data_IF_847008784803
#
_entry.id   IF_847008784803
#
_cell.length_a   1.000
_cell.length_b   1.000
_cell.length_c   1.000
_cell.angle_alpha   90.00
_cell.angle_beta   90.00
_cell.angle_gamma   90.00
#
_symmetry.space_group_name_H-M   'P 1'
#
loop_
_entity.id
_entity.type
_entity.pdbx_description
1 polymer ?
#
# COMPACT_ATOMS: atom_id res chain seq x y z
N UNK A 1 -18.33 -16.65 -15.64
CA UNK A 1 -17.75 -15.32 -14.96
C UNK A 1 -18.04 -14.31 -16.03
N UNK A 2 -18.93 -13.33 -15.84
CA UNK A 2 -18.53 -12.02 -16.59
C UNK A 2 -18.15 -10.86 -15.76
N UNK A 3 -17.23 -10.17 -16.68
CA UNK A 3 -16.07 -8.99 -16.22
C UNK A 3 -16.97 -7.66 -16.62
N UNK A 4 -17.49 -6.98 -16.44
CA UNK A 4 -18.23 -6.29 -16.47
C UNK A 4 -17.48 -4.35 -16.42
N UNK A 5 -16.58 -4.16 -14.99
CA UNK A 5 -15.75 -3.83 -15.51
C UNK A 5 -14.67 -3.43 -14.95
N UNK A 6 -13.37 -3.44 -15.62
CA UNK A 6 -12.00 -3.12 -15.45
C UNK A 6 -11.23 -2.35 -16.07
N UNK A 7 -10.07 -2.13 -15.58
CA UNK A 7 -8.94 -0.82 -15.79
C UNK A 7 -7.58 -1.05 -15.43
N UNK A 8 -6.31 -0.73 -16.44
CA UNK A 8 -5.05 -0.82 -15.84
C UNK A 8 -5.02 -0.05 -14.72
N UNK A 9 -4.45 -1.28 -13.83
CA UNK A 9 -3.35 -0.48 -12.90
C UNK A 9 -2.45 0.02 -12.77
N UNK A 10 -2.32 1.90 -12.88
CA UNK A 10 -1.10 2.26 -13.50
C UNK A 10 0.11 2.55 -12.17
N UNK A 11 -0.73 2.19 -11.05
CA UNK A 11 0.18 3.10 -9.85
C UNK A 11 0.44 1.81 -9.46
N UNK A 12 1.57 1.05 -10.07
CA UNK A 12 2.00 -0.84 -9.47
C UNK A 12 3.70 -0.43 -9.33
N UNK A 13 4.21 0.10 -8.24
CA UNK A 13 5.39 -0.38 -7.64
C UNK A 13 4.88 -1.57 -6.77
N UNK A 14 6.33 -2.97 -6.74
CA UNK A 14 7.26 -3.01 -7.76
C UNK A 14 6.52 -4.23 -8.53
N UNK A 15 7.53 -4.13 -9.64
CA UNK A 15 7.09 -5.35 -10.85
C UNK A 15 6.54 -6.88 -10.28
N UNK A 16 5.47 -7.11 -10.40
CA UNK A 16 4.42 -8.51 -9.99
C UNK A 16 5.10 -9.63 -11.19
N UNK A 17 5.97 -10.61 -9.86
CA UNK A 17 5.96 -11.02 -10.63
C UNK A 17 5.20 -12.12 -10.23
N UNK A 18 4.40 -13.18 -10.88
CA UNK A 18 3.21 -14.07 -10.39
C UNK A 18 2.46 -14.71 -11.88
N UNK A 19 1.57 -15.86 -11.20
CA UNK A 19 1.00 -16.47 -12.29
C UNK A 19 -0.06 -15.66 -12.86
N UNK A 20 -0.23 -15.38 -14.46
CA UNK A 20 -1.61 -14.31 -14.75
C UNK A 20 -2.63 -14.79 -14.38
N UNK A 21 -3.52 -14.30 -14.41
CA UNK A 21 -5.09 -14.40 -13.39
C UNK A 21 -5.02 -14.72 -12.10
N UNK A 22 -4.17 -14.59 -11.40
CA UNK A 22 -3.79 -14.61 -9.73
C UNK A 22 -4.30 -13.00 -8.72
N UNK A 23 -5.07 -13.37 -8.43
CA UNK A 23 -5.54 -11.61 -7.68
C UNK A 23 -4.58 -11.95 -6.55
N UNK A 24 -3.94 -10.12 -6.49
CA UNK A 24 -2.84 -9.84 -5.49
C UNK A 24 -3.12 -9.01 -4.13
N UNK A 25 -4.47 -8.19 -5.17
CA UNK A 25 -4.89 -7.57 -4.19
C UNK A 25 -6.65 -7.38 -3.61
N UNK A 26 -7.27 -6.63 -2.47
CA UNK A 26 -8.30 -6.36 -3.19
C UNK A 26 -8.57 -5.01 -2.32
N UNK A 27 -9.19 -3.98 -2.99
CA UNK A 27 -9.59 -2.76 -2.51
C UNK A 27 -11.00 -2.90 -2.62
N UNK A 28 -11.40 -2.46 -1.06
CA UNK A 28 -12.26 -2.66 -0.24
C UNK A 28 -12.95 -1.07 -0.86
N UNK A 29 -14.82 -1.78 -1.56
CA UNK A 29 -15.12 -0.51 -2.26
C UNK A 29 -14.92 -0.15 -3.24
N UNK A 30 -13.51 -1.07 -4.02
CA UNK A 30 -13.34 -0.24 -5.90
C UNK A 30 -12.86 -1.47 -6.26
N UNK A 31 -13.03 -2.87 -5.79
CA UNK A 31 -12.50 -4.20 -6.76
C UNK A 31 -11.49 -5.27 -6.35
N UNK A 32 -10.62 -5.78 -7.13
CA UNK A 32 -9.84 -6.88 -6.89
C UNK A 32 -8.70 -6.28 -8.06
N UNK A 33 -7.53 -6.47 -7.63
CA UNK A 33 -6.52 -6.24 -8.61
C UNK A 33 -5.86 -7.76 -8.76
N UNK A 34 -5.85 -7.83 -10.17
CA UNK A 34 -5.31 -9.15 -11.27
C UNK A 34 -4.00 -9.37 -11.81
N UNK A 35 -3.48 -9.77 -11.81
CA UNK A 35 -2.04 -9.93 -12.43
C UNK A 35 -1.95 -10.34 -13.78
N UNK A 36 -2.00 -9.43 -15.13
CA UNK A 36 -1.96 -10.44 -16.36
C UNK A 36 -0.16 -10.24 -16.70
N UNK A 37 -0.57 -11.13 -18.03
CA UNK A 37 1.35 -11.46 -18.24
C UNK A 37 2.26 -10.16 -18.63
N UNK A 38 1.76 -9.01 -18.63
CA UNK A 38 2.11 -7.34 -18.59
C UNK A 38 2.27 -6.64 -17.68
N UNK A 39 1.11 -6.72 -16.46
CA UNK A 39 0.74 -5.40 -15.59
C UNK A 39 -0.25 -6.31 -14.51
N UNK A 40 -0.93 -5.43 -14.29
CA UNK A 40 -1.94 -5.51 -13.25
C UNK A 40 -3.33 -4.88 -13.69
N UNK A 41 -4.48 -5.52 -13.27
CA UNK A 41 -5.98 -5.40 -14.01
C UNK A 41 -6.71 -4.91 -12.53
N UNK A 42 -7.27 -3.87 -12.37
CA UNK A 42 -8.03 -3.29 -11.56
C UNK A 42 -9.29 -3.84 -11.90
N UNK A 43 -10.10 -5.39 -11.56
CA UNK A 43 -11.60 -5.58 -11.65
C UNK A 43 -11.94 -5.03 -11.00
N UNK A 44 -13.38 -4.29 -11.08
CA UNK A 44 -14.64 -3.52 -10.05
C UNK A 44 -15.82 -4.55 -10.05
N UNK A 45 -15.97 -4.65 -11.16
CA UNK A 45 -17.27 -5.62 -11.34
C UNK A 45 -17.22 -6.57 -12.10
N UNK A 46 -18.25 -7.68 -11.46
CA UNK A 46 -18.20 -8.80 -11.73
C UNK A 46 -19.91 -9.44 -11.19
N UNK A 47 -20.32 -10.21 -12.61
CA UNK A 47 -21.41 -11.36 -12.06
C UNK A 47 -21.19 -12.77 -12.85
N UNK A 48 -21.50 -13.95 -11.63
CA UNK A 48 -21.33 -14.88 -11.50
C UNK A 48 -23.01 -15.43 -12.48
N UNK A 49 -22.43 -16.99 -13.40
CA UNK A 49 -23.74 -16.91 -13.86
C UNK A 49 -25.36 -17.39 -13.03
N UNK A 50 -26.17 -16.54 -13.49
CA UNK A 50 -27.62 -16.81 -12.83
C UNK A 50 -27.29 -15.75 -11.74
N UNK A 51 -26.78 -15.24 -11.33
CA UNK A 51 -26.37 -14.27 -10.33
C UNK A 51 -26.47 -12.45 -10.80
N UNK A 52 -26.23 -11.81 -9.36
CA UNK A 52 -26.76 -10.33 -9.72
C UNK A 52 -25.32 -9.57 -10.48
N UNK A 53 -25.14 -8.74 -10.73
CA UNK A 53 -24.05 -7.95 -10.88
C UNK A 53 -23.29 -7.49 -10.08
N UNK A 54 -21.82 -7.88 -9.24
CA UNK A 54 -21.78 -7.05 -7.86
C UNK A 54 -19.86 -6.54 -8.15
N UNK A 55 -19.81 -5.80 -6.82
CA UNK A 55 -18.55 -5.75 -6.70
C UNK A 55 -17.22 -6.79 -6.83
N UNK A 56 -16.63 -6.84 -7.76
CA UNK A 56 -15.71 -7.81 -7.59
C UNK A 56 -14.97 -8.46 -5.87
N UNK A 57 -14.51 -6.88 -5.36
CA UNK A 57 -14.02 -7.76 -3.62
C UNK A 57 -14.99 -7.90 -2.86
N UNK A 58 -16.26 -8.06 -2.92
CA UNK A 58 -17.55 -8.42 -1.82
C UNK A 58 -17.73 -10.18 -2.76
N UNK A 59 -17.88 -9.67 -4.04
CA UNK A 59 -18.04 -11.58 -4.66
C UNK A 59 -17.15 -12.17 -4.96
N UNK A 60 -16.11 -11.54 -5.28
CA UNK A 60 -14.50 -12.81 -4.69
C UNK A 60 -14.11 -13.03 -3.51
N UNK A 61 -15.10 -12.67 -2.01
CA UNK A 61 -14.84 -12.71 -0.39
C UNK A 61 -14.03 -14.04 -0.08
N UNK A 62 -13.63 -14.34 0.98
CA UNK A 62 -12.22 -15.19 1.01
C UNK A 62 -12.79 -16.33 1.97
N UNK A 63 -13.35 -17.45 1.17
CA UNK A 63 -13.18 -19.10 1.44
C UNK A 63 -12.16 -19.88 1.59
N UNK A 64 -11.41 -18.86 0.85
CA UNK A 64 -9.70 -19.33 0.38
C UNK A 64 -8.29 -18.37 0.25
N UNK A 65 -7.57 -18.39 1.63
CA UNK A 65 -6.68 -17.66 1.68
C UNK A 65 -5.54 -17.62 0.50
N UNK A 66 -5.99 -16.73 -0.42
CA UNK A 66 -4.72 -16.69 -1.59
C UNK A 66 -3.38 -16.13 -0.98
N UNK A 67 -2.34 -16.86 -1.53
CA UNK A 67 -0.43 -16.52 -0.70
C UNK A 67 -0.34 -14.87 -1.32
N UNK A 68 -1.07 -14.64 -2.66
CA UNK A 68 -0.27 -13.62 -2.87
C UNK A 68 -0.70 -11.98 -2.10
N UNK A 69 -2.16 -12.17 -1.76
CA UNK A 69 -2.69 -11.47 -1.05
C UNK A 69 -1.95 -11.05 0.25
N UNK A 70 -1.89 -12.16 1.45
CA UNK A 70 -1.03 -12.04 2.19
C UNK A 70 0.60 -11.38 1.89
N UNK A 71 1.33 -11.75 1.11
CA UNK A 71 2.35 -11.16 0.65
C UNK A 71 2.59 -9.63 0.60
N UNK A 72 1.56 -8.81 -0.25
CA UNK A 72 1.64 -7.63 -0.63
C UNK A 72 0.92 -7.03 0.82
N UNK A 73 -0.17 -7.69 1.83
CA UNK A 73 -0.34 -7.16 3.21
C UNK A 73 0.93 -6.83 3.79
N UNK A 74 1.29 -7.41 3.92
CA UNK A 74 3.04 -7.61 4.70
C UNK A 74 4.11 -6.22 3.68
N UNK A 75 4.28 -6.24 2.32
CA UNK A 75 4.92 -5.43 2.06
C UNK A 75 4.47 -3.72 2.75
N UNK A 76 3.14 -3.73 2.32
CA UNK A 76 2.43 -2.43 2.72
C UNK A 76 2.33 -1.58 4.22
N UNK A 77 2.14 -3.04 4.96
CA UNK A 77 2.77 -2.73 6.50
C UNK A 77 4.17 -2.48 6.44
N UNK A 78 4.98 -2.86 6.00
CA UNK A 78 6.40 -3.07 6.15
C UNK A 78 6.90 -1.02 5.30
N UNK A 79 6.12 -0.80 4.69
CA UNK A 79 6.42 0.72 3.62
C UNK A 79 5.82 1.85 4.86
N UNK A 80 5.05 1.68 5.30
CA UNK A 80 4.07 2.38 6.82
C UNK A 80 5.29 2.07 7.61
N UNK A 81 5.53 1.24 8.04
CA UNK A 81 6.59 1.19 9.18
C UNK A 81 7.67 2.26 8.56
N UNK A 82 8.59 2.04 7.92
CA UNK A 82 9.66 2.56 7.36
C UNK A 82 9.71 4.43 6.97
N UNK A 83 8.08 4.46 6.92
CA UNK A 83 7.57 5.72 6.80
C UNK A 83 7.75 6.45 7.89
N UNK A 84 7.24 5.95 9.07
CA UNK A 84 6.88 5.88 9.99
C UNK A 84 8.23 6.25 11.06
N UNK A 85 9.54 5.60 10.95
CA UNK A 85 10.46 5.48 11.23
C UNK A 85 11.40 6.82 10.94
N UNK A 86 11.05 6.75 9.31
CA UNK A 86 12.07 8.29 8.55
C UNK A 86 11.40 9.33 9.25
N UNK A 87 10.02 9.35 9.55
CA UNK A 87 9.60 10.91 10.20
C UNK A 87 10.06 11.13 11.43
N UNK A 88 10.64 9.94 12.38
CA UNK A 88 10.72 9.86 13.82
C UNK A 88 11.90 10.65 13.61
N UNK A 89 12.85 9.66 12.82
CA UNK A 89 14.41 9.92 12.53
C UNK A 89 14.33 11.21 12.15
N UNK A 90 13.81 12.00 11.30
CA UNK A 90 13.74 13.96 10.79
C UNK A 90 13.23 14.65 12.27
N UNK A 91 12.31 14.13 12.48
CA UNK A 91 11.79 14.89 14.30
C UNK A 91 13.04 14.87 15.18
N UNK A 92 13.90 13.38 15.47
CA UNK A 92 14.72 13.72 16.69
C UNK A 92 16.06 14.48 15.75
N UNK A 93 16.94 14.66 14.60
CA UNK A 93 17.24 15.59 14.07
C UNK A 93 16.88 16.99 14.18
N UNK A 94 15.98 17.30 14.13
CA UNK A 94 15.64 19.06 14.28
C UNK A 94 15.30 19.15 15.67
N UNK A 95 15.33 18.78 16.45
CA UNK A 95 15.34 18.68 18.25
C UNK A 95 16.80 18.43 18.38
N UNK A 96 17.53 18.08 17.86
CA UNK A 96 19.28 17.82 18.27
C UNK A 96 19.64 19.31 17.60
N UNK A 97 19.57 19.60 16.27
CA UNK A 97 19.56 21.38 15.87
C UNK A 97 19.34 22.08 16.88
N UNK A 98 17.80 22.45 17.17
CA UNK A 98 17.69 22.89 18.07
C UNK A 98 17.84 23.21 19.83
N UNK A 99 18.29 21.93 20.11
CA UNK A 99 19.18 22.26 21.25
C UNK A 99 20.33 22.32 21.09
N UNK A 100 21.21 22.36 20.15
CA UNK A 100 22.32 22.66 19.96
C UNK A 100 22.49 24.40 19.57
N UNK A 101 21.20 24.71 18.75
CA UNK A 101 21.25 26.49 18.87
C UNK A 101 21.19 27.30 19.64
N UNK A 102 20.35 26.37 20.98
CA UNK A 102 20.16 27.04 22.51
C UNK A 102 21.18 26.84 23.28
N UNK A 103 22.18 25.92 23.48
CA UNK A 103 23.16 25.86 24.11
C UNK A 103 24.42 26.66 23.34
N UNK A 104 24.71 27.54 22.00
CA UNK A 104 25.60 28.50 21.77
C UNK A 104 24.99 29.75 21.94
N UNK A 105 23.61 29.99 22.32
CA UNK A 105 23.40 31.42 22.93
C UNK A 105 23.32 31.22 24.89
N UNK A 106 23.79 30.55 25.52
CA UNK A 106 23.80 30.57 26.88
C UNK A 106 25.30 30.75 27.49
N UNK A 107 26.31 30.89 27.17
CA UNK A 107 27.38 31.31 27.13
C UNK A 107 27.20 32.71 28.10
N UNK A 108 27.40 32.49 29.58
CA UNK A 108 27.64 33.91 30.49
C UNK A 108 28.33 34.29 30.14
N UNK A 109 28.18 35.92 29.79
CA UNK A 109 29.50 36.91 29.68
C UNK A 109 30.29 36.78 30.39
N UNK A 110 31.91 36.88 30.76
CA UNK A 110 32.67 36.75 32.29
C UNK A 110 32.43 37.89 32.58
N UNK A 111 32.65 38.07 33.32
CA UNK A 111 32.43 39.20 34.45
C UNK A 111 33.70 39.77 34.80
N UNK A 112 34.22 41.29 33.85
CA UNK A 112 35.32 41.72 34.41
C UNK A 112 35.69 42.45 35.33
#
# INVERSE_FOLDING_TARGET
VYIWEAEPYENTAPEFHGVAGQIIHRLKGRGVLIITGDGVLLVKSIQFEGDERRSADEALSPTGSRLGLQILDLYQKLSKLQETAQKMHAQIESLERFLDDKAINTEPAKPT
#
